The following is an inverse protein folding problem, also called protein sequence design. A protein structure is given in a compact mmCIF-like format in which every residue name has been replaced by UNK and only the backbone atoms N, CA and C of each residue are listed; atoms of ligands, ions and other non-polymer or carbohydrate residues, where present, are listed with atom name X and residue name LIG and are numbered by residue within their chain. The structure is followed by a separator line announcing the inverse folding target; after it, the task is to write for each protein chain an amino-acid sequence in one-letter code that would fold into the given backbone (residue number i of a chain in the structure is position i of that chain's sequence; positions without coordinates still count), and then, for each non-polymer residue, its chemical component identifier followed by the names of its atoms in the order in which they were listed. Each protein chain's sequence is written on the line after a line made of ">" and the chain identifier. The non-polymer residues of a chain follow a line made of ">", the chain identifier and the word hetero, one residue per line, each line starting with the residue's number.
data_IF_679385472173
#
_entry.id   IF_679385472173
#
_cell.length_a   1.000
_cell.length_b   1.000
_cell.length_c   1.000
_cell.angle_alpha   90.00
_cell.angle_beta   90.00
_cell.angle_gamma   90.00
#
_symmetry.space_group_name_H-M   'P 1'
#
loop_
_entity.id
_entity.type
_entity.pdbx_description
1 polymer ?
#
# COMPACT_ATOMS: atom_id res chain seq x y z
N UNK A 1 -10.75 13.81 6.44
CA UNK A 1 -10.17 12.95 5.75
C UNK A 1 -9.98 12.57 4.02
N UNK A 2 -8.57 11.86 4.05
CA UNK A 2 -8.64 11.52 2.39
C UNK A 2 -9.63 10.73 2.06
N UNK A 3 -10.12 11.08 0.89
CA UNK A 3 -11.31 10.14 0.31
C UNK A 3 -10.93 8.87 -0.43
N UNK A 4 -9.45 8.92 -0.38
CA UNK A 4 -8.43 7.82 -1.26
C UNK A 4 -8.57 7.04 -0.30
N UNK A 5 -9.07 6.46 1.04
CA UNK A 5 -8.94 5.60 2.44
C UNK A 5 -9.54 5.56 2.81
N UNK A 6 -10.14 3.93 2.94
CA UNK A 6 -11.48 3.47 3.15
C UNK A 6 -11.68 2.02 3.22
N UNK A 7 -12.09 1.68 4.50
CA UNK A 7 -12.58 0.02 5.17
C UNK A 7 -13.38 -0.42 3.79
N UNK A 8 -12.95 -1.95 3.51
CA UNK A 8 -13.71 -2.77 2.96
C UNK A 8 -14.34 -4.03 3.80
N UNK A 9 -14.71 -4.96 3.50
CA UNK A 9 -15.17 -6.02 4.04
C UNK A 9 -14.55 -7.37 3.07
N UNK A 10 -14.13 -8.45 3.61
CA UNK A 10 -14.15 -9.38 3.06
C UNK A 10 -13.85 -11.04 3.67
N UNK A 11 -14.67 -11.91 3.99
CA UNK A 11 -14.95 -12.87 4.41
C UNK A 11 -15.05 -12.26 5.98
N UNK A 12 -16.24 -11.32 6.64
CA UNK A 12 -16.00 -11.31 8.20
C UNK A 12 -14.48 -10.57 8.09
N UNK A 13 -13.66 -10.09 7.66
CA UNK A 13 -12.28 -9.52 8.17
C UNK A 13 -12.29 -8.18 7.41
N UNK A 14 -11.73 -7.05 8.10
CA UNK A 14 -11.84 -5.54 7.41
C UNK A 14 -10.62 -5.38 7.24
N UNK A 15 -10.69 -4.80 5.49
CA UNK A 15 -9.53 -4.70 5.01
C UNK A 15 -9.31 -3.25 4.26
N UNK A 16 -8.48 -2.16 5.06
CA UNK A 16 -8.21 -0.55 4.44
C UNK A 16 -7.56 -0.56 3.35
N UNK A 17 -8.43 -0.16 2.23
CA UNK A 17 -7.77 0.34 0.88
C UNK A 17 -7.63 1.52 0.71
N UNK A 18 -6.62 1.49 0.01
CA UNK A 18 -5.77 3.21 -0.31
C UNK A 18 -5.38 3.23 -1.77
N UNK A 19 -6.26 3.96 -2.24
CA UNK A 19 -6.28 4.47 -3.63
C UNK A 19 -5.23 5.40 -4.15
N UNK A 20 -4.19 5.02 -4.11
CA UNK A 20 -3.11 5.03 -5.18
C UNK A 20 -3.01 5.30 -6.73
N UNK A 21 -4.26 5.20 -7.54
CA UNK A 21 -4.18 5.18 -8.72
C UNK A 21 -3.83 6.46 -9.32
N UNK A 22 -3.08 6.90 -10.99
CA UNK A 22 -3.15 7.73 -12.10
C UNK A 22 -2.09 9.04 -10.51
N UNK A 23 -1.33 8.48 -10.26
CA UNK A 23 -0.33 9.21 -9.57
C UNK A 23 0.59 9.87 -10.58
N UNK A 24 0.75 10.90 -11.03
CA UNK A 24 1.27 11.13 -12.24
C UNK A 24 2.93 12.11 -11.29
N UNK A 25 2.79 12.58 -10.77
CA UNK A 25 3.82 13.31 -10.71
C UNK A 25 4.10 13.13 -8.80
N UNK A 26 6.03 13.08 -8.68
CA UNK A 26 6.18 12.88 -7.57
C UNK A 26 5.48 13.40 -6.23
N UNK A 27 4.98 14.74 -6.48
CA UNK A 27 4.42 15.50 -5.47
C UNK A 27 2.73 14.69 -5.11
N UNK A 28 1.81 14.40 -5.97
CA UNK A 28 0.85 13.81 -5.82
C UNK A 28 1.32 12.66 -4.95
N UNK A 29 2.29 11.64 -5.61
CA UNK A 29 2.59 10.25 -5.26
C UNK A 29 2.68 10.47 -3.56
N UNK A 30 3.52 11.69 -3.10
CA UNK A 30 4.46 12.03 -2.02
C UNK A 30 2.93 12.38 -0.93
N UNK A 31 1.87 13.03 -1.34
CA UNK A 31 1.36 13.73 -0.39
C UNK A 31 0.12 12.34 -0.36
N UNK A 32 -0.36 11.44 -1.10
CA UNK A 32 -0.88 10.33 -0.54
C UNK A 32 -0.14 9.24 0.39
N UNK A 33 1.01 9.20 -0.17
CA UNK A 33 1.72 8.51 0.58
C UNK A 33 1.56 8.87 2.49
N UNK A 34 2.16 9.95 2.44
CA UNK A 34 1.82 10.62 3.74
C UNK A 34 0.85 10.48 4.30
N UNK A 35 -0.37 11.03 3.72
CA UNK A 35 -1.53 10.76 4.07
C UNK A 35 -2.74 9.11 4.31
N UNK A 36 -1.45 8.26 3.78
CA UNK A 36 -2.21 6.80 3.98
C UNK A 36 -0.76 6.81 5.32
N UNK A 37 0.26 7.26 5.40
CA UNK A 37 0.93 7.05 6.63
C UNK A 37 0.32 7.43 7.97
N UNK A 38 -0.25 9.03 7.91
CA UNK A 38 -0.85 9.31 8.67
C UNK A 38 -1.62 8.73 9.44
N UNK A 39 -2.97 8.18 8.53
CA UNK A 39 -3.93 7.78 8.83
C UNK A 39 -3.67 6.36 9.75
N UNK A 40 -2.72 5.58 9.07
CA UNK A 40 -2.18 4.18 9.72
C UNK A 40 -2.08 4.33 11.35
N UNK A 41 -0.94 5.65 11.14
CA UNK A 41 -0.51 6.06 12.63
C UNK A 41 -1.75 6.38 13.65
N UNK A 42 -2.23 6.84 13.12
CA UNK A 42 -3.52 7.99 13.75
C UNK A 42 -4.39 7.07 14.12
N UNK A 43 -4.60 5.80 13.19
CA UNK A 43 -5.69 4.68 13.48
C UNK A 43 -5.12 3.89 14.73
N UNK A 44 -3.77 3.53 14.85
CA UNK A 44 -2.98 3.10 15.98
C UNK A 44 -3.53 1.15 16.02
N UNK A 45 -4.51 1.24 14.69
CA UNK A 45 -5.34 -0.52 15.35
C UNK A 45 -3.62 -1.47 14.85
N UNK A 46 -3.06 -2.30 15.38
CA UNK A 46 -2.45 -3.39 15.11
C UNK A 46 -2.29 -4.42 14.04
N UNK A 47 -2.25 -5.47 13.31
CA UNK A 47 -2.69 -6.21 12.84
C UNK A 47 -3.07 -6.30 11.72
N UNK A 48 -2.69 -4.46 11.16
CA UNK A 48 -3.72 -3.88 9.48
C UNK A 48 -3.65 -4.91 8.28
N UNK A 49 -4.54 -5.25 7.96
CA UNK A 49 -4.56 -5.62 6.45
C UNK A 49 -4.41 -4.58 5.72
N UNK A 50 -4.13 -4.87 4.42
CA UNK A 50 -3.60 -3.35 3.92
C UNK A 50 -3.93 -3.68 2.29
N UNK A 51 -4.43 -2.71 1.32
CA UNK A 51 -4.58 -3.16 0.08
C UNK A 51 -4.32 -1.76 -1.06
N UNK A 52 -2.93 -1.71 -1.67
CA UNK A 52 -2.75 -0.30 -2.15
C UNK A 52 -3.06 -0.49 -3.61
N UNK A 53 -3.71 0.00 -4.28
CA UNK A 53 -4.16 0.25 -5.46
C UNK A 53 -3.14 1.21 -6.82
N UNK A 54 -2.31 1.00 -7.50
CA UNK A 54 -1.27 1.95 -7.93
C UNK A 54 -1.95 2.40 -9.31
N UNK A 55 -2.69 1.32 -9.63
CA UNK A 55 -3.07 1.77 -11.85
C UNK A 55 -2.83 2.91 -12.26
N UNK A 56 -2.42 3.32 -13.21
CA UNK A 56 -1.95 4.10 -13.83
C UNK A 56 -0.38 5.14 -12.81
N UNK A 57 -0.16 4.80 -11.62
CA UNK A 57 0.48 5.81 -11.36
C UNK A 57 2.39 5.74 -11.56
N UNK A 58 3.25 6.28 -11.37
CA UNK A 58 4.16 6.04 -11.80
C UNK A 58 5.50 5.94 -10.31
N UNK A 59 6.65 4.77 -10.17
CA UNK A 59 7.16 5.35 -9.03
C UNK A 59 8.47 5.64 -9.60
N UNK A 60 9.06 6.67 -8.90
CA UNK A 60 10.33 7.43 -8.63
C UNK A 60 11.32 7.16 -7.64
N UNK A 61 12.40 7.70 -7.83
CA UNK A 61 13.58 7.49 -7.22
C UNK A 61 13.26 8.06 -5.84
N UNK A 62 12.69 9.24 -6.02
CA UNK A 62 12.13 9.78 -5.08
C UNK A 62 11.29 9.16 -4.05
N UNK A 63 10.04 8.54 -4.61
CA UNK A 63 8.87 7.62 -3.86
C UNK A 63 9.55 6.51 -3.04
N UNK A 64 10.20 6.49 -3.90
CA UNK A 64 10.69 4.82 -3.12
C UNK A 64 12.03 5.48 -2.42
N UNK A 65 12.58 6.31 -2.23
CA UNK A 65 13.16 7.04 -0.49
C UNK A 65 12.17 6.98 0.30
N UNK A 66 10.89 7.87 -0.40
CA UNK A 66 9.62 8.45 0.92
C UNK A 66 8.96 6.73 0.89
N UNK A 67 9.09 5.95 0.48
CA UNK A 67 8.12 4.55 0.82
C UNK A 67 9.32 4.00 2.14
N UNK A 68 10.62 4.15 1.54
CA UNK A 68 11.60 3.35 3.01
C UNK A 68 11.18 3.96 4.42
N UNK A 69 11.49 4.96 4.01
CA UNK A 69 11.39 6.56 5.42
C UNK A 69 9.99 6.32 6.29
N UNK A 70 8.70 6.37 5.13
CA UNK A 70 6.96 5.91 5.48
C UNK A 70 7.51 4.51 6.17
N UNK A 71 7.60 3.34 5.76
CA UNK A 71 7.39 1.83 5.78
C UNK A 71 8.18 1.75 7.70
N UNK A 72 8.94 2.30 7.84
CA UNK A 72 10.07 2.16 8.77
C UNK A 72 9.20 2.69 9.85
N UNK A 73 8.06 3.80 10.01
CA UNK A 73 6.76 4.32 11.07
C UNK A 73 6.10 3.41 10.89
N UNK A 74 5.66 2.70 9.56
CA UNK A 74 4.16 2.35 9.79
C UNK A 74 3.96 0.97 10.01
N UNK A 75 5.63 0.20 9.29
CA UNK A 75 5.42 -1.02 9.63
C UNK A 75 4.71 -2.29 10.84
N UNK A 76 4.78 -1.51 11.82
CA UNK A 76 4.72 -2.08 13.43
C UNK A 76 3.24 -2.09 13.48
N UNK A 77 2.46 -1.09 12.56
CA UNK A 77 0.98 -1.52 12.57
C UNK A 77 0.41 -2.83 11.61
N UNK A 78 1.11 -2.90 10.40
CA UNK A 78 0.80 -4.32 9.27
C UNK A 78 0.94 -5.49 9.53
N UNK A 79 0.06 -5.87 9.76
CA UNK A 79 -0.10 -7.85 9.06
C UNK A 79 0.67 -8.30 7.66
N UNK A 80 0.09 -7.70 6.96
CA UNK A 80 -0.75 -7.96 5.49
C UNK A 80 -0.74 -6.89 5.03
N UNK A 81 0.43 -6.78 3.67
CA UNK A 81 0.17 -5.74 2.73
C UNK A 81 -0.19 -6.12 1.44
N UNK A 82 -1.22 -5.70 0.47
CA UNK A 82 -1.27 -6.49 -0.98
C UNK A 82 -1.12 -5.52 -2.11
N UNK A 83 -0.31 -5.08 -2.49
CA UNK A 83 -0.36 -3.71 -4.27
C UNK A 83 -1.30 -4.52 -4.99
N UNK A 84 -2.02 -3.71 -6.00
CA UNK A 84 -3.06 -4.13 -6.93
C UNK A 84 -2.98 -3.03 -7.91
N UNK A 85 -3.17 -3.38 -9.30
CA UNK A 85 -2.65 -2.44 -10.42
C UNK A 85 -1.10 -2.56 -10.95
N UNK A 86 -0.50 -3.01 -10.93
CA UNK A 86 1.14 -2.83 -11.24
C UNK A 86 0.82 -3.23 -12.72
N UNK A 87 2.10 -2.52 -12.66
CA UNK A 87 2.42 -2.52 -13.76
C UNK A 87 3.43 -3.70 -13.96
N UNK A 88 4.46 -4.20 -15.25
CA UNK A 88 5.47 -5.16 -15.44
C UNK A 88 6.94 -4.26 -14.27
N UNK A 89 6.74 -2.82 -14.94
CA UNK A 89 8.31 -2.28 -14.26
C UNK A 89 7.85 -2.00 -12.68
N UNK A 90 6.52 -1.45 -12.08
CA UNK A 90 6.04 -1.97 -10.48
C UNK A 90 6.38 -3.06 -9.94
N UNK A 91 6.12 -4.90 -10.65
CA UNK A 91 6.35 -6.07 -10.05
C UNK A 91 8.12 -5.62 -10.03
N UNK A 92 8.62 -5.37 -10.70
CA UNK A 92 10.43 -5.49 -10.22
C UNK A 92 10.19 -4.32 -9.08
N UNK A 93 10.03 -3.34 -9.03
CA UNK A 93 10.19 -2.50 -7.56
C UNK A 93 9.87 -3.32 -6.64
N UNK A 94 8.54 -3.85 -6.57
CA UNK A 94 8.20 -4.87 -5.44
C UNK A 94 9.03 -5.55 -4.92
N UNK A 95 9.80 -6.02 -5.78
CA UNK A 95 10.74 -7.15 -5.21
C UNK A 95 11.66 -5.83 -4.23
N UNK A 96 12.23 -5.17 -5.03
CA UNK A 96 12.98 -4.00 -4.26
C UNK A 96 13.01 -3.56 -3.13
N UNK A 97 11.29 -3.56 -2.77
CA UNK A 97 10.84 -2.77 -1.96
C UNK A 97 10.97 -3.49 -0.78
N UNK A 98 10.58 -4.82 -1.02
CA UNK A 98 10.29 -6.43 0.04
C UNK A 98 11.76 -6.74 0.36
N UNK A 99 13.32 -6.63 -0.04
CA UNK A 99 14.21 -6.18 0.52
C UNK A 99 14.52 -5.25 1.63
N UNK A 100 13.99 -4.21 1.98
CA UNK A 100 13.81 -3.20 2.79
C UNK A 100 12.46 -3.55 3.98
N UNK A 101 10.98 -3.13 3.06
CA UNK A 101 10.25 -3.18 4.77
C UNK A 101 9.87 -4.09 5.41
N UNK A 102 10.48 -5.25 5.73
CA UNK A 102 10.48 -6.33 6.69
C UNK A 102 8.80 -6.59 6.84
N UNK A 103 7.89 -6.19 5.82
CA UNK A 103 6.64 -6.76 5.82
C UNK A 103 6.01 -7.25 4.93
N UNK A 104 5.67 -8.64 4.94
CA UNK A 104 5.34 -9.48 3.46
C UNK A 104 4.38 -8.49 2.79
N UNK A 105 4.79 -7.91 1.59
CA UNK A 105 4.26 -7.38 0.35
C UNK A 105 4.02 -8.21 -0.49
N UNK A 106 2.78 -8.16 -1.02
CA UNK A 106 2.35 -9.01 -2.37
C UNK A 106 1.55 -8.70 -3.39
N UNK A 107 2.03 -8.46 -4.79
CA UNK A 107 1.46 -8.02 -5.64
C UNK A 107 0.44 -9.19 -6.75
N UNK A 108 -0.57 -8.28 -6.54
CA UNK A 108 -1.79 -9.27 -7.59
C UNK A 108 -1.71 -8.42 -8.77
N UNK A 109 -2.43 -9.54 -9.57
CA UNK A 109 -3.27 -8.86 -11.08
C UNK A 109 -4.74 -7.98 -10.69
N UNK A 110 -5.27 -8.87 -9.65
CA UNK A 110 -6.90 -8.68 -9.30
C UNK A 110 -6.85 -8.35 -7.88
N UNK A 111 -8.16 -7.74 -7.67
CA UNK A 111 -8.42 -7.52 -6.46
C UNK A 111 -9.11 -8.31 -5.66
N UNK A 112 -9.36 -9.20 -6.01
CA UNK A 112 -10.00 -10.52 -5.13
C UNK A 112 -9.05 -11.67 -4.80
N UNK A 113 -8.22 -11.67 -5.10
CA UNK A 113 -7.07 -12.46 -5.36
C UNK A 113 -6.10 -11.96 -4.05
N UNK A 114 -6.01 -10.67 -4.16
CA UNK A 114 -5.67 -9.50 -3.14
C UNK A 114 -6.41 -10.03 -1.92
N UNK A 115 -7.87 -9.65 -1.51
CA UNK A 115 -8.74 -10.01 -0.65
C UNK A 115 -8.29 -11.03 -0.22
N UNK A 116 -8.40 -11.78 -0.72
CA UNK A 116 -8.33 -13.51 -0.39
C UNK A 116 -7.01 -14.22 0.25
N UNK A 117 -6.05 -13.49 -0.13
CA UNK A 117 -5.00 -14.35 0.49
C UNK A 117 -4.95 -12.95 1.98
N UNK A 118 -5.16 -11.96 1.93
CA UNK A 118 -5.05 -11.19 2.92
C UNK A 118 -5.80 -11.56 4.30
N UNK A 119 -7.10 -12.09 3.80
CA UNK A 119 -7.73 -12.82 4.71
C UNK A 119 -7.82 -14.16 5.09
N UNK A 120 -6.93 -15.37 4.57
CA UNK A 120 -5.99 -16.01 4.69
C UNK A 120 -5.10 -16.19 5.92
#
# INVERSE_FOLDING_TARGET
>A
MSERIYPIFHQGKKIYFSDWTNLKTPEQALKVMHETSDFVIKLGQKELLEIIDVKGSFATNETLKALKEINGRVKQYSKKKAFVGLSNAQRVILNTINLFSGTNIVGFDDLESAKDWLVK
#
